data_IF_501744543266
#
_entry.id   IF_501744543266
#
_cell.length_a   1.000
_cell.length_b   1.000
_cell.length_c   1.000
_cell.angle_alpha   90.00
_cell.angle_beta   90.00
_cell.angle_gamma   90.00
#
_symmetry.space_group_name_H-M   'P 1'
#
loop_
_entity.id
_entity.type
_entity.pdbx_description
1 polymer ?
#
# COMPACT_ATOMS: atom_id res chain seq x y z
N UNK A 1 8.04 3.22 47.32
CA UNK A 1 7.59 2.58 45.87
C UNK A 1 7.82 3.48 44.47
N UNK A 2 9.18 3.69 43.76
CA UNK A 2 9.52 4.84 43.11
C UNK A 2 8.79 4.29 41.65
N UNK A 3 7.78 5.44 41.24
CA UNK A 3 7.35 5.06 39.75
C UNK A 3 8.12 6.06 38.97
N UNK A 4 8.69 5.66 38.58
CA UNK A 4 9.28 5.75 36.89
C UNK A 4 9.63 7.44 36.42
N UNK A 5 10.55 7.74 36.61
CA UNK A 5 10.87 9.24 36.18
C UNK A 5 11.07 8.83 34.15
N UNK A 6 10.41 8.53 33.63
CA UNK A 6 10.35 8.20 32.28
C UNK A 6 9.35 9.04 30.94
N UNK A 7 8.21 9.53 32.11
CA UNK A 7 6.27 9.70 31.84
C UNK A 7 6.84 11.00 31.11
N UNK A 8 6.84 12.06 31.71
CA UNK A 8 6.36 13.21 31.96
C UNK A 8 6.78 14.39 31.18
N UNK A 9 7.84 14.44 29.86
CA UNK A 9 8.48 15.28 29.36
C UNK A 9 7.92 15.31 27.84
N UNK A 10 7.49 14.13 27.83
CA UNK A 10 7.63 13.98 25.82
C UNK A 10 5.71 14.00 25.46
N UNK A 11 4.80 14.59 26.41
CA UNK A 11 3.32 14.55 26.21
C UNK A 11 2.67 15.00 24.67
N UNK A 12 3.32 16.42 24.75
CA UNK A 12 2.35 16.93 23.38
C UNK A 12 3.26 16.97 22.60
N UNK A 13 4.59 16.44 22.25
CA UNK A 13 5.37 16.01 21.01
C UNK A 13 4.63 14.21 20.31
N UNK A 14 4.69 13.68 21.64
CA UNK A 14 3.58 12.37 21.49
C UNK A 14 2.73 12.63 20.68
N UNK A 15 1.63 13.41 21.56
CA UNK A 15 0.58 13.85 21.15
C UNK A 15 0.24 14.46 19.89
N UNK A 16 1.47 15.02 19.21
CA UNK A 16 1.52 15.33 17.75
C UNK A 16 1.77 14.75 17.12
N UNK A 17 2.61 13.85 17.44
CA UNK A 17 3.48 12.47 16.65
C UNK A 17 1.94 11.61 16.04
N UNK A 18 1.09 11.11 17.03
CA UNK A 18 -0.18 10.45 17.07
C UNK A 18 -0.78 11.56 16.10
N UNK A 19 -1.50 12.03 15.64
CA UNK A 19 -1.91 13.05 15.30
C UNK A 19 -1.51 13.20 13.76
N UNK A 20 -0.50 13.27 13.86
CA UNK A 20 0.65 12.93 12.67
C UNK A 20 1.12 12.13 11.77
N UNK A 21 0.96 10.76 12.22
CA UNK A 21 1.33 9.80 12.10
C UNK A 21 -0.43 9.53 11.36
N UNK A 22 -1.28 9.55 12.13
CA UNK A 22 -2.96 8.89 11.43
C UNK A 22 -3.43 9.70 10.37
N UNK A 23 -3.20 11.52 10.90
CA UNK A 23 -3.12 12.08 9.29
C UNK A 23 -3.01 11.73 8.00
N UNK A 24 -0.96 11.96 8.14
CA UNK A 24 -0.19 11.07 7.00
C UNK A 24 -0.47 9.79 6.80
N UNK A 25 -1.10 8.78 7.89
CA UNK A 25 -1.21 7.75 6.93
C UNK A 25 -2.85 7.35 6.55
N UNK A 26 -3.59 8.48 6.76
CA UNK A 26 -5.09 8.30 6.08
C UNK A 26 -4.91 9.13 4.67
N UNK A 27 -4.16 9.55 4.60
CA UNK A 27 -3.70 10.99 3.69
C UNK A 27 -3.04 9.93 2.73
N UNK A 28 -2.12 9.13 3.04
CA UNK A 28 -1.22 8.35 1.61
C UNK A 28 -2.21 7.17 1.36
N UNK A 29 -3.63 6.57 2.19
CA UNK A 29 -4.40 5.41 1.93
C UNK A 29 -5.58 6.25 0.87
N UNK A 30 -5.81 8.02 1.29
CA UNK A 30 -6.69 8.41 0.07
C UNK A 30 -5.79 8.36 -0.69
N UNK A 31 -4.87 9.12 -1.47
CA UNK A 31 -4.07 9.22 -2.08
C UNK A 31 -3.40 7.80 -3.23
N UNK A 32 -3.78 6.65 -2.91
CA UNK A 32 -3.57 5.40 -2.96
C UNK A 32 -4.54 5.38 -3.66
N UNK A 33 -5.88 5.51 -3.41
CA UNK A 33 -7.11 4.59 -3.70
C UNK A 33 -7.25 6.19 -5.30
N UNK A 34 -6.71 7.51 -4.97
CA UNK A 34 -6.57 8.11 -6.11
C UNK A 34 -6.04 8.06 -7.64
N UNK A 35 -4.88 7.34 -7.26
CA UNK A 35 -3.72 7.63 -8.27
C UNK A 35 -3.45 6.79 -9.07
N UNK A 36 -4.10 5.40 -8.66
CA UNK A 36 -4.50 4.57 -9.23
C UNK A 36 -3.09 4.11 -10.00
N UNK A 37 -2.77 2.63 -9.52
CA UNK A 37 -1.73 1.95 -10.18
C UNK A 37 -0.26 2.14 -10.15
N UNK A 38 0.41 1.68 -10.67
CA UNK A 38 2.14 1.68 -10.37
C UNK A 38 2.16 2.93 -11.37
N UNK A 39 3.22 4.24 -11.23
CA UNK A 39 3.85 5.29 -11.74
C UNK A 39 5.32 5.53 -11.39
N UNK A 40 6.03 5.81 -12.13
CA UNK A 40 7.57 6.17 -11.46
C UNK A 40 8.02 6.18 -10.29
N UNK A 41 7.12 7.09 -9.24
CA UNK A 41 6.88 7.06 -7.99
C UNK A 41 6.02 6.59 -6.82
N UNK A 42 4.74 6.12 -7.82
CA UNK A 42 4.23 5.73 -7.05
C UNK A 42 3.95 4.29 -6.91
N UNK A 43 4.07 3.21 -6.05
CA UNK A 43 3.62 1.44 -6.64
C UNK A 43 1.90 1.68 -5.60
N UNK A 44 1.28 2.23 -6.30
CA UNK A 44 -0.40 2.09 -6.02
C UNK A 44 -0.60 0.44 -6.33
N UNK A 45 -1.56 0.14 -5.73
CA UNK A 45 -2.38 -0.63 -6.78
C UNK A 45 -3.40 -0.57 -7.44
N UNK A 46 -4.21 -0.91 -8.24
CA UNK A 46 -5.40 -0.87 -9.14
C UNK A 46 -6.46 -1.27 -8.08
N UNK A 47 -6.84 -0.79 -6.85
CA UNK A 47 -7.75 -0.82 -5.96
C UNK A 47 -9.04 -1.40 -6.81
N UNK A 48 -9.92 -0.19 -8.00
CA UNK A 48 -10.97 -1.32 -8.58
C UNK A 48 -10.64 -2.70 -9.28
N UNK A 49 -9.50 -2.62 -9.87
CA UNK A 49 -9.75 -4.56 -10.26
C UNK A 49 -9.53 -5.12 -8.92
N UNK A 50 -8.94 -4.39 -7.76
CA UNK A 50 -8.37 -5.86 -6.94
C UNK A 50 -10.06 -6.02 -6.19
N UNK A 51 -10.74 -5.01 -5.93
CA UNK A 51 -12.51 -5.34 -5.69
C UNK A 51 -12.79 -5.95 -6.78
N UNK A 52 -12.97 -5.60 -7.90
CA UNK A 52 -13.70 -6.60 -8.58
C UNK A 52 -13.28 -8.24 -8.14
N UNK A 53 -12.27 -8.61 -8.42
CA UNK A 53 -11.46 -9.56 -8.27
C UNK A 53 -11.81 -10.54 -6.79
N UNK A 54 -11.86 -9.94 -5.97
CA UNK A 54 -12.55 -10.41 -4.77
C UNK A 54 -14.14 -10.94 -4.94
N UNK A 55 -14.87 -10.19 -5.54
CA UNK A 55 -16.04 -9.97 -5.63
C UNK A 55 -16.64 -10.98 -6.29
N UNK A 56 -15.69 -11.12 -7.89
CA UNK A 56 -15.73 -12.63 -8.80
C UNK A 56 -15.45 -13.84 -7.88
N UNK A 57 -14.17 -13.67 -7.22
CA UNK A 57 -13.92 -15.28 -6.59
C UNK A 57 -14.75 -15.16 -5.57
N UNK A 58 -15.88 -14.57 -4.45
CA UNK A 58 -16.90 -14.96 -4.16
C UNK A 58 -18.33 -15.36 -4.75
N UNK A 59 -17.98 -14.69 -6.09
CA UNK A 59 -19.41 -15.02 -6.77
C UNK A 59 -20.34 -14.02 -7.05
N UNK A 60 -19.85 -13.21 -6.79
CA UNK A 60 -20.21 -11.78 -7.24
C UNK A 60 -19.93 -11.55 -8.70
N UNK A 61 -20.19 -11.26 -9.34
CA UNK A 61 -19.98 -11.13 -10.58
C UNK A 61 -20.06 -9.93 -11.18
N UNK A 62 -21.46 -8.99 -10.38
CA UNK A 62 -21.86 -8.01 -10.65
C UNK A 62 -20.90 -6.65 -10.64
N UNK A 63 -20.30 -6.01 -11.03
CA UNK A 63 -19.15 -5.18 -11.07
C UNK A 63 -19.59 -4.02 -9.76
N UNK A 64 -20.55 -3.29 -10.12
CA UNK A 64 -20.97 -2.34 -9.48
C UNK A 64 -21.42 -2.58 -7.96
N UNK A 65 -21.49 -3.96 -7.49
CA UNK A 65 -21.29 -4.36 -5.78
C UNK A 65 -19.96 -4.17 -5.48
N UNK A 66 -19.08 -4.48 -6.44
CA UNK A 66 -17.64 -4.25 -5.95
C UNK A 66 -17.32 -2.91 -5.73
N UNK A 67 -17.69 -1.97 -7.25
CA UNK A 67 -17.55 -0.73 -7.06
C UNK A 67 -18.05 0.10 -6.09
N UNK A 68 -19.18 -0.21 -5.36
CA UNK A 68 -19.75 0.45 -4.24
C UNK A 68 -19.49 0.31 -3.08
N UNK A 69 -18.35 -1.36 -3.04
CA UNK A 69 -17.57 -1.26 -1.51
C UNK A 69 -16.21 -0.48 -1.50
N UNK A 70 -15.94 -0.54 -2.94
CA UNK A 70 -14.49 0.49 -2.79
C UNK A 70 -14.85 1.73 -2.76
N UNK A 71 -16.19 2.57 -2.91
CA UNK A 71 -16.78 3.79 -2.65
C UNK A 71 -16.92 3.69 -1.07
N UNK A 72 -17.41 2.74 -0.75
CA UNK A 72 -18.05 2.52 0.58
C UNK A 72 -16.82 2.88 1.44
N UNK A 73 -15.52 2.13 0.92
CA UNK A 73 -13.94 1.97 1.77
C UNK A 73 -13.97 3.59 1.71
N UNK A 74 -13.35 4.09 0.55
CA UNK A 74 -13.05 5.63 0.48
C UNK A 74 -13.81 6.29 1.11
N UNK A 75 -14.66 6.36 0.86
CA UNK A 75 -15.83 7.19 1.97
C UNK A 75 -15.31 7.06 3.40
N UNK A 76 -15.40 5.67 3.79
CA UNK A 76 -14.90 6.05 5.38
C UNK A 76 -13.35 6.50 5.28
N UNK A 77 -12.44 6.20 4.54
CA UNK A 77 -11.00 6.91 4.43
C UNK A 77 -11.11 7.95 4.24
N UNK A 78 -11.87 8.62 3.86
CA UNK A 78 -11.81 10.18 3.38
C UNK A 78 -12.62 10.83 5.05
N UNK A 79 -13.31 10.09 5.44
CA UNK A 79 -13.67 10.68 6.82
C UNK A 79 -12.79 10.82 8.10
N UNK A 80 -11.94 9.32 8.35
CA UNK A 80 -11.03 9.55 8.80
C UNK A 80 -9.63 10.44 8.62
N UNK A 81 -9.71 10.75 7.44
CA UNK A 81 -8.69 11.94 7.36
C UNK A 81 -9.19 13.01 7.57
N UNK A 82 -10.43 13.66 7.65
CA UNK A 82 -10.61 14.65 7.81
C UNK A 82 -11.00 14.73 9.53
N UNK A 83 -11.46 13.26 9.97
CA UNK A 83 -11.30 14.05 11.42
C UNK A 83 -9.90 13.93 12.05
N UNK A 84 -9.14 13.15 11.58
CA UNK A 84 -7.53 13.22 12.31
C UNK A 84 -6.92 14.63 11.31
N UNK A 85 -6.77 15.14 10.58
CA UNK A 85 -6.45 16.37 10.14
C UNK A 85 -6.91 17.53 11.31
N UNK A 86 -8.42 17.76 11.13
CA UNK A 86 -9.34 18.54 11.92
C UNK A 86 -8.48 18.31 13.35
N UNK A 87 -8.41 16.71 14.60
CA UNK A 87 -7.86 16.78 15.40
C UNK A 87 -6.47 17.74 15.45
N UNK A 88 -5.75 17.53 14.47
CA UNK A 88 -4.22 17.72 14.33
C UNK A 88 -4.58 19.21 14.78
N UNK A 89 -5.35 19.88 13.33
CA UNK A 89 -5.58 21.47 13.42
C UNK A 89 -6.46 22.30 14.78
N UNK A 90 -6.93 21.39 14.99
CA UNK A 90 -7.51 21.92 16.35
C UNK A 90 -6.37 21.95 17.79
N UNK A 91 -5.09 20.66 18.07
CA UNK A 91 -4.37 20.56 18.63
C UNK A 91 -3.43 21.93 18.64
N UNK A 92 -2.73 22.21 17.38
CA UNK A 92 -1.94 23.23 17.04
C UNK A 92 -2.56 24.69 17.08
N UNK A 93 -4.01 24.48 16.87
CA UNK A 93 -4.99 25.96 17.60
C UNK A 93 -4.75 26.02 19.18
N UNK A 94 -3.94 25.04 20.01
CA UNK A 94 -4.38 25.01 21.13
C UNK A 94 -5.78 24.67 21.55
N UNK A 95 -6.94 24.33 21.46
CA UNK A 95 -8.22 23.70 21.38
C UNK A 95 -8.15 22.66 21.57
N UNK A 96 -7.78 22.45 22.80
CA UNK A 96 -7.54 21.31 23.23
C UNK A 96 -8.87 20.23 23.41
N UNK A 97 -10.18 20.14 23.48
CA UNK A 97 -11.33 19.84 23.76
C UNK A 97 -11.56 19.46 22.72
N UNK A 98 -11.59 20.28 21.34
CA UNK A 98 -12.13 19.62 20.27
C UNK A 98 -10.89 18.96 19.44
N UNK A 99 -9.71 19.27 19.82
CA UNK A 99 -8.66 17.98 19.56
C UNK A 99 -9.34 16.64 19.72
N UNK A 100 -9.57 16.62 21.39
CA UNK A 100 -9.62 15.24 21.64
C UNK A 100 -11.20 14.76 21.31
N UNK A 101 -12.42 15.44 20.90
CA UNK A 101 -13.49 15.10 20.14
C UNK A 101 -13.17 14.82 18.84
N UNK A 102 -12.12 15.49 18.19
CA UNK A 102 -11.94 15.34 16.69
C UNK A 102 -11.43 13.83 16.66
N UNK A 103 -10.02 13.22 17.22
CA UNK A 103 -9.59 12.46 17.87
C UNK A 103 -10.22 11.17 17.62
N UNK A 104 -11.52 11.37 18.85
CA UNK A 104 -12.41 10.18 19.09
C UNK A 104 -12.88 9.93 18.20
N UNK A 105 -13.24 10.75 17.24
CA UNK A 105 -14.29 10.66 16.03
C UNK A 105 -12.95 9.55 14.91
N UNK A 106 -11.90 10.37 14.44
CA UNK A 106 -11.27 9.75 13.73
C UNK A 106 -10.61 8.54 14.35
N UNK A 107 -10.90 8.13 15.24
CA UNK A 107 -10.72 6.79 16.24
C UNK A 107 -12.02 5.88 15.70
N UNK A 108 -12.85 6.11 16.36
CA UNK A 108 -14.31 4.86 16.03
C UNK A 108 -14.32 5.02 14.36
N UNK A 109 -14.20 6.24 13.78
CA UNK A 109 -14.16 5.83 12.46
C UNK A 109 -12.91 4.67 11.62
N UNK A 110 -11.74 5.15 12.13
CA UNK A 110 -10.64 4.21 12.32
C UNK A 110 -10.97 3.10 12.36
N UNK A 111 -11.60 2.45 13.27
CA UNK A 111 -11.76 0.99 13.74
C UNK A 111 -12.88 0.72 13.28
N UNK A 112 -13.95 1.52 12.79
CA UNK A 112 -14.96 1.04 12.16
C UNK A 112 -14.54 0.70 10.12
N UNK A 113 -13.61 1.21 9.85
CA UNK A 113 -12.97 1.31 9.29
C UNK A 113 -12.05 0.14 8.55
N UNK A 114 -11.47 -0.64 9.65
CA UNK A 114 -10.31 -1.41 9.93
C UNK A 114 -10.84 -2.71 9.85
N UNK A 115 -12.09 -2.64 10.58
CA UNK A 115 -13.20 -3.85 10.51
C UNK A 115 -14.00 -4.09 9.38
N UNK A 116 -14.27 -3.28 8.67
CA UNK A 116 -14.85 -3.07 7.38
C UNK A 116 -14.17 -3.77 6.64
N UNK A 117 -12.45 -3.80 6.40
CA UNK A 117 -11.54 -4.30 5.46
C UNK A 117 -11.39 -6.16 6.28
N UNK A 118 -11.06 -5.81 7.70
CA UNK A 118 -11.03 -7.44 8.28
C UNK A 118 -12.14 -8.21 7.64
N UNK A 119 -12.92 -7.78 8.18
CA UNK A 119 -14.58 -8.90 7.37
C UNK A 119 -14.15 -8.99 6.37
N UNK A 120 -14.03 -8.00 4.97
CA UNK A 120 -13.75 -8.25 3.93
C UNK A 120 -12.51 -9.01 3.26
N UNK A 121 -11.23 -9.21 4.20
CA UNK A 121 -10.21 -10.32 4.51
C UNK A 121 -10.47 -11.52 4.07
N UNK A 122 -11.42 -11.92 5.47
CA UNK A 122 -11.84 -13.12 6.39
C UNK A 122 -12.79 -13.97 4.52
N UNK A 123 -13.65 -12.85 4.28
CA UNK A 123 -14.70 -13.35 3.21
C UNK A 123 -13.64 -13.97 2.00
N UNK A 124 -13.02 -12.77 1.72
CA UNK A 124 -11.92 -13.55 0.66
C UNK A 124 -10.59 -13.74 0.46
N UNK A 125 -10.28 -14.39 1.81
CA UNK A 125 -9.18 -15.01 2.11
C UNK A 125 -8.06 -14.40 2.15
N UNK A 126 -8.08 -12.93 2.31
CA UNK A 126 -6.68 -12.62 2.12
C UNK A 126 -5.96 -11.78 3.46
N UNK A 127 -5.10 -13.53 3.51
CA UNK A 127 -5.00 -13.58 5.25
C UNK A 127 -3.62 -12.66 5.43
N UNK A 128 -2.80 -11.84 4.34
CA UNK A 128 -2.15 -11.25 5.05
C UNK A 128 -2.29 -9.70 5.09
N UNK A 129 -3.55 -9.05 4.53
CA UNK A 129 -3.99 -7.47 4.57
C UNK A 129 -4.99 -7.97 5.88
N UNK A 130 -5.20 -9.23 6.27
CA UNK A 130 -5.93 -8.97 7.34
C UNK A 130 -5.18 -9.19 8.76
N UNK A 131 -4.27 -10.04 8.84
CA UNK A 131 -3.22 -9.16 9.90
C UNK A 131 -2.81 -7.89 10.13
N UNK A 132 -2.43 -7.24 9.25
CA UNK A 132 -2.18 -5.53 9.14
C UNK A 132 -3.53 -4.71 9.38
N UNK A 133 -4.18 -4.85 8.90
CA UNK A 133 -5.61 -4.30 9.41
C UNK A 133 -6.30 -4.34 10.75
N UNK A 134 -5.70 -5.81 11.14
CA UNK A 134 -5.67 -6.38 12.62
C UNK A 134 -5.21 -5.23 13.86
N UNK A 135 -3.89 -5.40 13.11
CA UNK A 135 -2.90 -4.87 13.68
C UNK A 135 -2.83 -3.11 14.05
N UNK A 136 -3.33 -2.36 12.92
CA UNK A 136 -4.08 -1.24 13.04
C UNK A 136 -5.38 -0.76 13.60
N UNK A 137 -6.07 -1.77 13.89
CA UNK A 137 -7.34 -1.81 14.71
C UNK A 137 -6.63 -1.39 15.84
N UNK A 138 -5.76 -2.53 16.47
CA UNK A 138 -5.32 -2.43 17.85
C UNK A 138 -4.20 -1.00 18.36
N UNK A 139 -3.19 -0.47 16.95
CA UNK A 139 -2.84 0.32 17.25
C UNK A 139 -3.60 1.50 17.52
N UNK A 140 -4.43 2.20 16.72
CA UNK A 140 -5.61 3.36 16.93
C UNK A 140 -6.56 3.25 17.97
N UNK A 141 -6.83 2.36 18.28
CA UNK A 141 -7.28 2.28 19.99
C UNK A 141 -5.90 2.48 21.11
N UNK A 142 -4.88 2.02 21.03
CA UNK A 142 -4.11 2.42 21.96
C UNK A 142 -3.49 3.68 21.45
N UNK A 143 -3.51 4.44 20.40
CA UNK A 143 -3.01 5.85 20.35
C UNK A 143 -4.09 6.27 20.95
N UNK A 144 -5.40 6.29 20.85
CA UNK A 144 -6.06 7.34 21.45
C UNK A 144 -6.42 7.27 22.91
N UNK A 145 -5.73 6.03 23.88
CA UNK A 145 -5.43 5.85 24.99
C UNK A 145 -4.04 6.67 25.63
N UNK A 146 -3.50 6.64 24.67
CA UNK A 146 -2.27 6.88 24.96
C UNK A 146 -2.49 8.73 24.72
N UNK A 147 -2.74 9.10 23.72
CA UNK A 147 -3.24 10.41 23.78
C UNK A 147 -4.17 11.26 24.75
N UNK A 148 -5.36 10.16 25.42
CA UNK A 148 -6.04 10.85 26.50
C UNK A 148 -5.25 10.40 27.58
N UNK A 149 -4.56 9.69 27.86
CA UNK A 149 -3.62 9.10 29.13
C UNK A 149 -2.38 10.60 29.27
N UNK A 150 -1.77 10.83 28.45
CA UNK A 150 -0.46 12.34 28.11
C UNK A 150 -1.99 13.35 28.27
N UNK A 151 -2.72 13.28 28.57
CA UNK A 151 -3.89 14.96 29.11
C UNK A 151 -3.36 15.34 30.66
N UNK A 152 -2.95 14.27 31.38
CA UNK A 152 -2.37 14.79 32.91
C UNK A 152 -1.65 15.90 32.92
N UNK A 153 -1.70 16.55 33.82
CA UNK A 153 -0.38 17.96 33.94
C UNK A 153 0.63 17.61 34.49
N UNK A 154 1.52 17.17 33.73
CA UNK A 154 2.89 16.58 33.99
C UNK A 154 3.40 17.94 33.43
N UNK A 155 4.71 18.10 34.45
CA UNK A 155 5.34 19.64 34.49
C UNK A 155 6.21 19.40 33.03
N UNK A 156 6.29 20.61 32.33
CA UNK A 156 7.22 20.77 31.27
C UNK A 156 8.15 20.21 31.45
N UNK A 157 8.82 19.83 30.19
CA UNK A 157 9.87 19.73 29.89
C UNK A 157 11.11 20.13 29.99
N UNK A 158 12.12 19.79 30.63
CA UNK A 158 13.66 20.75 30.13
C UNK A 158 14.00 20.44 28.31
N UNK A 159 13.73 21.48 27.98
CA UNK A 159 14.49 21.50 26.57
C UNK A 159 15.29 20.80 25.97
N UNK A 160 15.25 20.29 24.80
CA UNK A 160 16.69 19.58 24.36
C UNK A 160 17.45 20.53 24.00
N UNK A 161 18.85 19.85 24.30
CA UNK A 161 20.06 20.63 24.24
C UNK A 161 19.98 20.70 22.80
N UNK A 162 20.59 21.82 22.24
CA UNK A 162 21.07 22.12 20.80
C UNK A 162 21.68 21.10 20.15
N UNK A 163 22.99 20.45 20.86
CA UNK A 163 23.44 19.31 20.58
C UNK A 163 22.24 18.08 20.34
N UNK A 164 21.50 17.99 21.15
CA UNK A 164 20.44 16.76 20.86
C UNK A 164 19.44 17.09 19.97
N UNK A 165 18.93 18.01 19.62
CA UNK A 165 18.30 18.92 18.56
C UNK A 165 19.22 18.59 17.28
N UNK A 166 20.30 18.90 17.16
CA UNK A 166 21.24 18.78 15.65
C UNK A 166 20.97 17.63 15.38
N UNK A 167 21.80 16.38 16.35
CA UNK A 167 22.29 15.32 15.85
C UNK A 167 20.68 14.53 15.54
N UNK A 168 19.35 15.15 16.33
CA UNK A 168 18.10 14.14 15.99
C UNK A 168 18.17 14.65 14.49
N UNK A 169 17.92 15.73 14.28
CA UNK A 169 17.77 16.19 12.56
C UNK A 169 18.61 15.49 11.13
N UNK A 170 19.72 15.86 11.82
CA UNK A 170 21.08 15.36 10.82
C UNK A 170 20.74 14.00 10.78
N UNK A 171 20.41 13.03 12.20
CA UNK A 171 20.27 11.62 11.88
C UNK A 171 18.78 11.54 10.92
N UNK A 172 17.41 12.13 11.24
CA UNK A 172 16.38 12.29 10.62
C UNK A 172 16.78 12.69 9.08
N UNK A 173 17.80 13.31 8.63
CA UNK A 173 17.95 13.79 7.14
C UNK A 173 18.84 12.54 6.71
N UNK A 174 19.62 12.35 7.03
CA UNK A 174 20.52 11.27 7.02
C UNK A 174 19.57 9.86 6.68
N UNK A 175 18.95 9.59 7.31
CA UNK A 175 17.56 8.32 6.91
C UNK A 175 16.74 9.19 5.56
N UNK A 176 16.21 10.11 5.76
CA UNK A 176 15.55 10.58 4.81
C UNK A 176 16.30 10.72 2.99
N UNK A 177 17.31 11.30 3.94
CA UNK A 177 17.88 11.30 1.97
C UNK A 177 18.84 9.90 1.81
N UNK A 178 19.18 8.58 2.44
CA UNK A 178 19.49 7.64 2.16
C UNK A 178 18.28 6.64 1.58
N UNK A 179 17.21 6.69 2.04
CA UNK A 179 16.19 6.40 1.82
C UNK A 179 15.57 6.62 0.39
N UNK A 180 15.33 7.68 0.08
CA UNK A 180 15.06 8.67 -0.77
C UNK A 180 15.60 8.13 -2.29
N UNK A 181 17.51 8.61 -1.98
CA UNK A 181 18.41 7.86 -2.74
C UNK A 181 18.66 6.67 -3.48
N UNK A 182 17.94 5.83 -2.37
CA UNK A 182 17.44 4.49 -2.79
C UNK A 182 16.41 4.44 -3.89
N UNK A 183 15.36 4.78 -3.48
CA UNK A 183 14.17 4.60 -3.89
C UNK A 183 14.31 5.18 -5.63
N UNK A 184 14.85 6.43 -5.32
CA UNK A 184 15.36 7.33 -6.61
C UNK A 184 16.37 6.14 -7.88
N UNK A 185 17.14 5.79 -7.21
CA UNK A 185 18.32 4.96 -7.94
C UNK A 185 17.56 3.92 -8.38
N UNK A 186 16.95 3.19 -7.60
CA UNK A 186 16.42 1.87 -8.00
C UNK A 186 15.03 1.70 -9.34
N UNK A 187 14.63 2.65 -8.88
CA UNK A 187 13.54 3.35 -9.79
C UNK A 187 13.87 3.85 -11.01
N UNK A 188 15.16 4.76 -11.32
CA UNK A 188 15.86 5.01 -12.54
C UNK A 188 16.52 4.18 -13.26
N UNK A 189 16.99 3.36 -12.57
CA UNK A 189 17.95 2.40 -13.66
C UNK A 189 17.02 1.05 -13.78
N UNK A 190 15.94 0.57 -13.24
CA UNK A 190 14.76 -0.69 -13.22
C UNK A 190 13.33 -0.35 -13.07
N UNK A 191 13.05 0.60 -13.43
CA UNK A 191 11.61 0.83 -13.29
C UNK A 191 11.23 0.49 -15.07
N UNK A 192 12.07 0.16 -16.04
CA UNK A 192 11.88 -0.61 -17.19
C UNK A 192 11.43 -2.19 -16.76
N UNK A 193 12.25 -2.88 -15.81
CA UNK A 193 11.70 -4.24 -15.58
C UNK A 193 10.29 -4.16 -15.09
N UNK A 194 9.04 -3.64 -15.40
CA UNK A 194 8.20 -3.30 -14.84
C UNK A 194 6.86 -2.75 -16.30
N UNK A 195 7.48 -2.47 -17.61
CA UNK A 195 7.01 -2.21 -18.69
C UNK A 195 7.90 -2.70 -19.45
N UNK A 196 8.51 -2.88 -20.12
CA UNK A 196 9.55 -3.58 -20.94
C UNK A 196 9.08 -5.19 -21.62
N UNK A 197 8.86 -5.41 -23.21
CA UNK A 197 8.58 -6.64 -22.73
C UNK A 197 9.82 -7.73 -23.13
N UNK A 198 9.20 -8.80 -23.01
CA UNK A 198 10.09 -9.65 -22.74
C UNK A 198 10.28 -10.62 -23.95
N UNK A 199 11.66 -11.10 -24.06
CA UNK A 199 12.18 -11.82 -25.52
C UNK A 199 10.77 -13.36 -25.12
N UNK A 200 10.53 -14.01 -25.93
CA UNK A 200 9.95 -15.18 -26.21
C UNK A 200 10.93 -16.00 -27.37
N UNK A 201 11.17 -17.17 -26.31
CA UNK A 201 12.35 -18.49 -26.90
C UNK A 201 11.61 -19.52 -27.24
N UNK A 202 11.94 -19.83 -28.65
CA UNK A 202 11.50 -21.11 -29.90
C UNK A 202 11.96 -21.92 -28.43
N UNK A 203 11.18 -23.12 -28.30
CA UNK A 203 11.48 -24.07 -27.68
C UNK A 203 10.92 -25.59 -27.86
N UNK A 204 10.24 -25.60 -29.34
CA UNK A 204 9.66 -26.51 -30.18
C UNK A 204 8.73 -25.98 -31.31
N UNK A 205 8.19 -26.47 -32.00
CA UNK A 205 8.26 -26.40 -33.57
C UNK A 205 6.83 -25.22 -32.94
N UNK A 206 6.36 -24.53 -33.61
CA UNK A 206 5.69 -24.12 -33.28
C UNK A 206 5.05 -23.47 -31.88
N UNK A 207 5.96 -23.24 -31.02
CA UNK A 207 5.75 -23.20 -30.26
C UNK A 207 6.97 -22.22 -29.10
N UNK A 208 6.68 -21.17 -28.25
CA UNK A 208 7.96 -20.65 -27.77
C UNK A 208 7.19 -19.99 -26.50
N UNK A 209 8.44 -19.83 -25.88
CA UNK A 209 8.65 -19.83 -24.16
C UNK A 209 8.33 -18.28 -23.38
N UNK A 210 7.91 -18.12 -22.49
CA UNK A 210 8.18 -16.73 -22.12
C UNK A 210 8.13 -16.78 -20.53
N UNK A 211 9.53 -16.44 -19.48
CA UNK A 211 9.50 -16.45 -18.07
C UNK A 211 9.24 -14.95 -18.00
N UNK A 212 8.52 -14.73 -16.73
CA UNK A 212 7.64 -14.03 -16.70
C UNK A 212 7.85 -13.33 -15.04
N UNK A 213 8.62 -11.92 -14.82
CA UNK A 213 9.39 -12.03 -13.75
C UNK A 213 8.28 -11.28 -12.85
N UNK A 214 8.59 -11.83 -11.47
CA UNK A 214 7.76 -11.22 -10.36
C UNK A 214 7.32 -9.86 -10.40
N UNK A 215 7.81 -9.05 -11.17
CA UNK A 215 7.72 -7.30 -11.10
C UNK A 215 6.87 -7.13 -12.15
N UNK A 216 6.80 -8.18 -13.57
CA UNK A 216 6.20 -7.87 -14.37
C UNK A 216 4.53 -7.69 -14.01
N UNK A 217 4.16 -6.45 -14.98
CA UNK A 217 2.75 -6.29 -14.63
C UNK A 217 1.74 -6.66 -16.27
N UNK A 218 0.57 -6.51 -16.13
CA UNK A 218 -0.53 -6.57 -17.37
C UNK A 218 0.62 -5.68 -18.73
N UNK A 219 0.60 -4.84 -18.26
CA UNK A 219 1.85 -3.77 -19.11
C UNK A 219 2.71 -5.16 -20.07
N UNK A 220 3.37 -5.41 -19.48
CA UNK A 220 5.15 -6.50 -19.87
C UNK A 220 3.91 -7.35 -20.36
N UNK A 221 3.07 -8.26 -19.96
CA UNK A 221 2.07 -9.05 -20.90
C UNK A 221 1.94 -9.01 -22.39
N UNK A 222 1.19 -7.45 -21.96
CA UNK A 222 0.92 -7.37 -23.23
C UNK A 222 1.35 -6.76 -24.66
N UNK A 223 2.81 -5.99 -24.33
CA UNK A 223 4.23 -5.49 -24.58
C UNK A 223 4.71 -6.48 -25.35
N UNK A 224 4.96 -7.87 -24.83
CA UNK A 224 5.40 -8.80 -24.97
C UNK A 224 4.43 -9.67 -26.11
N UNK A 225 3.43 -9.88 -25.97
CA UNK A 225 2.25 -10.56 -27.09
C UNK A 225 2.64 -9.38 -28.19
N UNK A 226 2.78 -8.08 -28.22
CA UNK A 226 3.56 -7.36 -28.84
C UNK A 226 4.07 -7.21 -30.10
N UNK A 227 5.42 -7.63 -29.36
CA UNK A 227 6.31 -7.84 -29.99
C UNK A 227 6.16 -8.84 -30.59
N UNK A 228 5.83 -9.81 -29.87
CA UNK A 228 5.97 -11.28 -30.52
C UNK A 228 5.06 -11.02 -32.14
N UNK A 229 4.46 -10.59 -32.06
CA UNK A 229 3.41 -10.92 -33.22
C UNK A 229 3.83 -10.07 -34.61
N UNK A 230 4.60 -8.86 -33.76
CA UNK A 230 5.85 -7.96 -34.39
C UNK A 230 6.55 -8.80 -35.76
N UNK A 231 7.39 -9.61 -34.59
CA UNK A 231 8.61 -10.92 -34.68
C UNK A 231 8.16 -11.82 -35.79
N UNK A 232 6.69 -11.94 -35.43
CA UNK A 232 6.13 -13.70 -36.05
C UNK A 232 5.16 -13.30 -37.35
N UNK A 233 5.13 -11.95 -38.07
CA UNK A 233 3.81 -12.18 -38.73
C UNK A 233 3.39 -12.72 -39.86
N UNK A 234 3.55 -14.26 -39.98
CA UNK A 234 3.37 -15.15 -40.69
C UNK A 234 3.10 -16.53 -39.57
N UNK A 235 2.90 -15.81 -38.55
CA UNK A 235 1.82 -17.08 -37.69
C UNK A 235 1.09 -16.15 -37.14
N UNK A 236 -0.18 -17.22 -36.47
CA UNK A 236 -1.31 -16.85 -35.52
C UNK A 236 -0.84 -17.92 -34.56
N UNK A 237 -1.31 -16.78 -33.12
CA UNK A 237 -1.20 -17.18 -31.86
C UNK A 237 -2.39 -18.16 -32.04
N UNK A 238 -2.43 -19.63 -31.52
CA UNK A 238 -3.43 -20.54 -31.43
C UNK A 238 -3.76 -20.08 -29.85
N UNK A 239 -3.13 -20.34 -29.01
CA UNK A 239 -3.58 -20.28 -27.47
C UNK A 239 -1.67 -19.98 -26.67
N UNK A 240 -2.27 -19.62 -25.52
CA UNK A 240 -1.62 -19.17 -24.42
C UNK A 240 -1.80 -20.49 -23.34
N UNK A 241 -0.59 -20.61 -23.33
CA UNK A 241 -1.10 -21.56 -21.45
C UNK A 241 0.06 -21.50 -21.01
N UNK A 242 0.11 -21.85 -19.37
CA UNK A 242 0.90 -21.91 -18.39
C UNK A 242 1.01 -23.27 -17.87
N UNK A 243 1.93 -24.43 -17.98
CA UNK A 243 2.44 -25.78 -17.64
C UNK A 243 2.70 -25.19 -16.18
N UNK A 244 2.07 -26.38 -15.25
CA UNK A 244 2.59 -26.63 -14.09
C UNK A 244 3.92 -26.98 -13.82
N UNK A 245 4.94 -26.55 -13.64
CA UNK A 245 6.28 -26.43 -12.85
C UNK A 245 6.21 -26.36 -11.65
N UNK A 246 6.73 -27.51 -10.81
CA UNK A 246 6.48 -27.11 -9.02
C UNK A 246 7.38 -25.75 -9.31
N UNK A 247 7.21 -25.06 -8.33
CA UNK A 247 7.32 -23.59 -8.65
C UNK A 247 8.72 -23.57 -7.96
N UNK A 248 9.98 -23.26 -8.80
CA UNK A 248 11.35 -23.20 -8.40
C UNK A 248 11.42 -22.30 -6.92
N UNK A 249 11.36 -22.99 -6.17
CA UNK A 249 11.52 -22.12 -4.57
C UNK A 249 12.86 -21.76 -4.79
N UNK A 250 13.27 -19.99 -4.79
CA UNK A 250 14.46 -19.41 -4.73
C UNK A 250 14.63 -19.44 -6.55
N UNK A 251 13.83 -18.88 -7.29
CA UNK A 251 13.90 -18.47 -8.47
C UNK A 251 13.07 -17.47 -8.39
N UNK A 252 13.65 -16.31 -9.31
CA UNK A 252 12.76 -14.71 -9.61
C UNK A 252 11.52 -14.77 -10.39
N UNK A 253 11.26 -16.23 -11.19
CA UNK A 253 10.56 -16.38 -12.09
C UNK A 253 9.28 -16.69 -11.35
N UNK A 254 7.83 -15.49 -11.71
CA UNK A 254 6.83 -15.44 -11.34
C UNK A 254 5.92 -16.69 -11.57
N UNK A 255 5.97 -16.51 -13.16
CA UNK A 255 4.92 -17.19 -14.27
C UNK A 255 5.72 -17.84 -15.29
N UNK A 256 5.89 -19.05 -15.85
CA UNK A 256 5.97 -19.23 -17.38
C UNK A 256 4.85 -19.27 -17.79
N UNK A 257 5.18 -18.77 -19.07
CA UNK A 257 3.65 -19.49 -20.08
C UNK A 257 3.84 -19.88 -21.83
N UNK A 258 3.65 -20.06 -22.27
CA UNK A 258 3.95 -20.80 -23.73
C UNK A 258 2.93 -19.96 -24.57
N UNK A 259 3.65 -19.65 -25.71
CA UNK A 259 2.36 -19.43 -27.10
C UNK A 259 2.64 -20.11 -27.60
N UNK A 260 1.49 -20.88 -27.95
CA UNK A 260 1.69 -22.10 -29.59
C UNK A 260 1.24 -21.33 -30.41
N UNK A 261 1.29 -21.49 -32.17
CA UNK A 261 1.20 -20.62 -33.07
C UNK A 261 1.14 -21.81 -34.07
N UNK A 262 0.28 -21.39 -35.28
CA UNK A 262 -0.09 -22.28 -36.75
C UNK A 262 0.10 -21.14 -37.61
N UNK A 263 0.23 -21.59 -38.98
CA UNK A 263 0.97 -20.83 -40.20
C UNK A 263 -0.33 -20.11 -40.14
N UNK A 264 -0.22 -18.98 -41.14
CA UNK A 264 -1.39 -17.93 -41.77
C UNK A 264 -1.49 -18.91 -43.10
N UNK A 265 -2.50 -19.14 -42.70
CA UNK A 265 -3.04 -19.68 -44.50
C UNK A 265 -2.90 -19.01 -45.65
N UNK A 266 -2.09 -19.13 -46.62
CA UNK A 266 -2.06 -18.99 -47.74
C UNK A 266 -3.58 -18.42 -48.62
#
# INVERSE_FOLDING_TARGET
MTFSRFGAQTGPWIRLGILAYWTLFWLFNVIDKVVGGAHFLWVGRDRFAQFQKYFASAGLPAPWVADLGLVVAAALEVFALVFFAGATLHFLKKRDAASHTWLLAGTVTTLATFTFFSIGDHLFGDRFELLEHTLFWFISLMSWAAFHWLNSEALAPAPLTQTQTWGTLLLAAVLVSATTGSIFTYNTDHFSRRTAPLNAVEVGDHLYKVSFPFLGGSTVFEETLRMFKDAHPDERIDHIYTVPNPLRLKKADALIFYIATEDVAS
#
